data_IF_810270332586
#
_entry.id   IF_810270332586
#
_cell.length_a   1.000
_cell.length_b   1.000
_cell.length_c   1.000
_cell.angle_alpha   90.00
_cell.angle_beta   90.00
_cell.angle_gamma   90.00
#
_symmetry.space_group_name_H-M   'P 1'
#
loop_
_entity.id
_entity.type
_entity.pdbx_description
1 polymer ?
#
# COMPACT_ATOMS: atom_id res chain seq x y z
N UNK A 1 -53.27 11.05 14.28
CA UNK A 1 -51.83 11.50 12.81
C UNK A 1 -50.98 10.15 13.29
N UNK A 2 -50.78 9.54 12.12
CA UNK A 2 -49.75 8.77 12.08
C UNK A 2 -48.44 8.76 11.46
N UNK A 3 -47.68 9.27 12.20
CA UNK A 3 -45.86 9.84 12.51
C UNK A 3 -45.35 8.39 11.46
N UNK A 4 -45.07 8.87 10.48
CA UNK A 4 -43.94 7.90 9.42
C UNK A 4 -43.07 8.09 10.04
N UNK A 5 -42.44 7.02 10.53
CA UNK A 5 -40.27 6.61 10.92
C UNK A 5 -40.30 6.90 9.61
N UNK A 6 -39.36 8.34 8.86
CA UNK A 6 -38.46 8.15 8.34
C UNK A 6 -36.86 7.17 8.62
N UNK A 7 -36.67 6.25 7.60
CA UNK A 7 -36.01 5.49 7.79
C UNK A 7 -34.57 6.47 7.83
N UNK A 8 -33.86 6.44 9.27
CA UNK A 8 -32.49 7.35 8.75
C UNK A 8 -31.75 6.59 8.31
N UNK A 9 -31.40 6.91 6.99
CA UNK A 9 -30.07 6.32 6.09
C UNK A 9 -29.01 6.92 6.34
N UNK A 10 -27.86 5.38 6.90
CA UNK A 10 -26.79 6.35 7.21
C UNK A 10 -25.97 6.39 6.15
N UNK A 11 -25.34 7.32 5.99
CA UNK A 11 -24.36 8.12 4.73
C UNK A 11 -23.72 6.87 4.53
N UNK A 12 -23.40 7.03 2.95
CA UNK A 12 -22.51 6.06 2.48
C UNK A 12 -21.00 5.92 3.44
N UNK A 13 -20.46 5.18 3.22
CA UNK A 13 -18.74 5.07 3.86
C UNK A 13 -17.83 4.80 2.91
N UNK A 14 -16.78 6.45 2.83
CA UNK A 14 -16.20 6.41 2.21
C UNK A 14 -14.98 5.24 2.79
N UNK A 15 -14.42 4.32 2.25
CA UNK A 15 -12.97 3.46 2.72
C UNK A 15 -11.98 3.75 1.58
N UNK A 16 -10.64 3.70 1.98
CA UNK A 16 -9.34 3.58 1.55
C UNK A 16 -9.09 2.44 1.86
N UNK A 17 -7.96 1.48 0.79
CA UNK A 17 -7.27 0.15 0.91
C UNK A 17 -5.69 0.60 1.27
N UNK A 18 -5.63 0.80 2.17
CA UNK A 18 -4.04 1.47 2.51
C UNK A 18 -2.72 0.45 2.90
N UNK A 19 -1.48 0.65 2.60
CA UNK A 19 -0.68 -0.25 2.83
C UNK A 19 1.00 1.07 3.01
N UNK A 20 1.38 1.00 4.63
CA UNK A 20 2.68 1.34 4.90
C UNK A 20 3.85 0.45 5.07
N UNK A 21 4.76 0.83 3.96
CA UNK A 21 6.18 0.77 4.32
C UNK A 21 7.13 1.05 5.12
N UNK A 22 7.86 0.52 6.16
CA UNK A 22 8.56 1.36 6.80
C UNK A 22 10.05 0.24 7.04
N UNK A 23 10.84 1.40 7.47
CA UNK A 23 12.29 1.02 7.22
C UNK A 23 13.27 1.08 8.36
N UNK A 24 14.01 0.55 9.23
CA UNK A 24 15.14 1.66 9.52
C UNK A 24 16.19 2.74 8.91
N UNK A 25 16.50 2.00 7.71
CA UNK A 25 17.15 2.36 6.92
C UNK A 25 16.79 3.81 5.56
N UNK A 26 15.52 3.55 5.33
CA UNK A 26 14.62 4.50 4.18
C UNK A 26 13.35 5.35 4.87
N UNK A 27 13.09 6.09 4.12
CA UNK A 27 11.88 6.74 3.96
C UNK A 27 10.82 5.50 4.40
N UNK A 28 9.63 5.76 4.95
CA UNK A 28 8.15 5.26 4.99
C UNK A 28 8.07 5.67 3.36
N UNK A 29 6.98 4.49 3.10
CA UNK A 29 6.28 4.65 1.81
C UNK A 29 4.97 4.14 2.11
N UNK A 30 3.76 5.19 1.48
CA UNK A 30 2.73 4.71 1.80
C UNK A 30 1.76 4.67 0.62
N UNK A 31 1.08 4.01 0.56
CA UNK A 31 0.14 3.26 -0.67
C UNK A 31 -1.21 3.37 -0.62
N UNK A 32 -1.83 4.25 -1.31
CA UNK A 32 -3.64 4.45 -0.76
C UNK A 32 -4.24 4.14 -2.28
N UNK A 33 -5.38 3.76 -2.14
CA UNK A 33 -6.14 2.94 -2.92
C UNK A 33 -7.88 3.81 -2.50
N UNK A 34 -8.31 4.75 -3.13
CA UNK A 34 -9.79 5.12 -2.79
C UNK A 34 -10.60 3.93 -3.33
N UNK A 35 -11.57 3.53 -2.23
CA UNK A 35 -12.89 2.37 -2.80
C UNK A 35 -14.01 3.00 -3.29
N UNK A 36 -14.87 3.11 -3.54
CA UNK A 36 -16.21 3.47 -3.86
C UNK A 36 -17.25 3.28 -3.01
N UNK A 37 -17.83 4.31 -2.70
CA UNK A 37 -18.80 4.23 -1.61
C UNK A 37 -20.07 3.61 -1.40
N UNK A 38 -20.00 2.63 -1.09
CA UNK A 38 -21.06 1.50 -0.48
C UNK A 38 -21.89 1.62 0.43
N UNK A 39 -23.39 2.15 0.28
CA UNK A 39 -24.55 2.13 1.15
C UNK A 39 -24.48 0.75 2.07
N UNK A 40 -24.83 1.09 2.80
CA UNK A 40 -25.63 -0.11 4.37
C UNK A 40 -26.61 -1.16 3.67
N UNK A 41 -27.06 -0.66 2.44
CA UNK A 41 -28.74 -0.99 2.08
C UNK A 41 -28.28 -1.62 0.56
N UNK A 42 -27.17 -1.62 0.14
CA UNK A 42 -26.56 -1.56 -1.08
C UNK A 42 -27.48 -3.27 -1.53
N UNK A 43 -27.89 -3.57 -2.48
CA UNK A 43 -28.26 -4.59 -3.54
C UNK A 43 -27.27 -5.60 -3.47
N UNK A 44 -27.32 -7.05 -3.98
CA UNK A 44 -26.46 -7.68 -3.97
C UNK A 44 -25.58 -7.53 -5.21
N UNK A 45 -26.27 -7.30 -6.23
CA UNK A 45 -25.41 -6.63 -7.06
C UNK A 45 -24.69 -5.31 -6.99
N UNK A 46 -25.11 -4.11 -6.04
CA UNK A 46 -23.77 -2.94 -5.57
C UNK A 46 -23.20 -4.02 -4.67
N UNK A 47 -22.98 -4.81 -3.93
CA UNK A 47 -22.10 -5.33 -3.21
C UNK A 47 -21.02 -6.29 -3.93
N UNK A 48 -21.41 -7.20 -4.70
CA UNK A 48 -20.74 -7.75 -5.91
C UNK A 48 -19.67 -6.65 -6.49
N UNK A 49 -20.13 -5.69 -7.22
CA UNK A 49 -19.19 -4.59 -7.79
C UNK A 49 -18.46 -4.26 -6.62
N UNK A 50 -18.58 -3.20 -5.72
CA UNK A 50 -17.55 -3.21 -4.70
C UNK A 50 -17.01 -3.99 -4.58
N UNK A 51 -16.98 -5.20 -4.33
CA UNK A 51 -16.21 -6.35 -3.81
C UNK A 51 -14.93 -6.39 -4.90
N UNK A 52 -15.68 -6.62 -6.14
CA UNK A 52 -14.66 -6.59 -7.75
C UNK A 52 -13.67 -5.54 -7.78
N UNK A 53 -14.42 -4.31 -7.33
CA UNK A 53 -13.28 -2.96 -7.04
C UNK A 53 -12.13 -2.89 -6.18
N UNK A 54 -12.58 -3.25 -4.86
CA UNK A 54 -11.89 -3.90 -3.79
C UNK A 54 -10.70 -4.69 -4.68
N UNK A 55 -11.23 -5.91 -5.27
CA UNK A 55 -10.26 -6.93 -5.67
C UNK A 55 -9.21 -6.49 -6.64
N UNK A 56 -9.58 -5.71 -7.57
CA UNK A 56 -9.27 -4.51 -8.37
C UNK A 56 -7.53 -3.88 -7.39
N UNK A 57 -8.28 -2.87 -6.73
CA UNK A 57 -7.43 -2.01 -6.18
C UNK A 57 -6.34 -3.03 -5.19
N UNK A 58 -6.95 -4.13 -5.20
CA UNK A 58 -5.84 -4.82 -3.76
C UNK A 58 -4.51 -5.24 -5.19
N UNK A 59 -5.02 -5.96 -5.80
CA UNK A 59 -4.04 -6.42 -6.82
C UNK A 59 -2.98 -5.58 -7.90
N UNK A 60 -3.96 -4.28 -7.93
CA UNK A 60 -3.05 -3.08 -8.03
C UNK A 60 -1.84 -2.56 -6.80
N UNK A 61 -2.40 -2.54 -5.54
CA UNK A 61 -1.73 -1.96 -4.85
C UNK A 61 -0.27 -3.29 -4.53
N UNK A 62 -0.99 -4.80 -4.61
CA UNK A 62 0.16 -5.83 -4.26
C UNK A 62 1.22 -5.70 -5.52
N UNK A 63 0.76 -4.96 -6.68
CA UNK A 63 2.03 -5.07 -7.78
C UNK A 63 2.80 -3.85 -7.86
N UNK A 64 1.89 -2.57 -6.99
CA UNK A 64 3.16 -1.45 -6.66
C UNK A 64 3.59 -1.64 -5.41
N UNK A 65 3.57 -2.06 -4.39
CA UNK A 65 4.23 -2.51 -3.37
C UNK A 65 5.55 -3.43 -4.04
N UNK A 66 5.23 -4.43 -4.93
CA UNK A 66 6.35 -5.56 -5.24
C UNK A 66 7.38 -4.60 -6.22
N UNK A 67 6.74 -3.37 -7.02
CA UNK A 67 7.67 -2.85 -8.03
C UNK A 67 8.45 -1.90 -6.63
N UNK A 68 7.97 -1.39 -6.06
CA UNK A 68 8.62 -0.67 -4.99
C UNK A 68 9.72 -1.28 -4.04
N UNK A 69 9.38 -2.58 -3.60
CA UNK A 69 10.82 -3.32 -3.04
C UNK A 69 11.37 -4.09 -4.20
N UNK A 70 11.62 -4.35 -4.98
CA UNK A 70 11.83 -4.89 -6.26
C UNK A 70 12.91 -3.52 -6.52
N UNK A 71 12.56 -2.65 -6.65
CA UNK A 71 13.28 -1.20 -7.06
C UNK A 71 14.26 -1.02 -6.00
N UNK A 72 14.14 -0.80 -4.68
CA UNK A 72 14.77 -1.00 -3.03
C UNK A 72 15.70 -2.09 -3.38
N UNK A 73 15.37 -3.14 -3.62
CA UNK A 73 16.93 -4.16 -3.56
C UNK A 73 17.55 -4.22 -4.81
N UNK A 74 17.42 -3.39 -6.21
CA UNK A 74 18.31 -2.82 -6.73
C UNK A 74 19.14 -1.96 -6.47
N UNK A 75 18.48 -0.28 -5.50
CA UNK A 75 19.17 0.30 -4.88
C UNK A 75 19.97 0.02 -4.15
N UNK A 76 19.44 -1.04 -3.01
CA UNK A 76 20.57 -1.12 -2.12
C UNK A 76 21.78 -1.86 -2.69
N UNK A 77 21.43 -2.78 -3.92
CA UNK A 77 22.53 -3.59 -3.85
C UNK A 77 23.77 -3.01 -4.61
N UNK A 78 22.98 -1.45 -5.44
CA UNK A 78 24.37 -0.47 -6.19
C UNK A 78 24.70 -0.15 -5.21
N UNK A 79 24.05 0.08 -4.30
CA UNK A 79 25.11 1.09 -3.04
C UNK A 79 26.26 0.16 -1.97
N UNK A 80 26.11 -1.25 -2.24
CA UNK A 80 26.77 -2.45 -1.08
C UNK A 80 27.90 -2.01 -2.51
N UNK A 81 27.47 -2.69 -3.28
CA UNK A 81 28.39 -2.78 -4.53
C UNK A 81 29.47 -1.44 -4.46
N UNK A 82 29.21 -0.34 -4.72
CA UNK A 82 29.90 0.73 -4.52
C UNK A 82 30.28 0.99 -3.61
N UNK A 83 30.23 0.77 -2.48
CA UNK A 83 30.81 0.62 -1.18
C UNK A 83 31.67 -0.42 -1.34
N UNK A 84 31.64 -1.36 -1.94
CA UNK A 84 32.68 -2.58 -1.90
C UNK A 84 33.79 -1.88 -2.81
N UNK A 85 33.42 -1.41 -3.64
CA UNK A 85 34.49 -0.88 -4.83
C UNK A 85 35.52 -0.22 -3.89
N UNK A 86 34.65 1.30 -2.99
CA UNK A 86 35.55 2.32 -2.54
C UNK A 86 36.56 1.69 -1.65
N UNK A 87 36.11 0.60 -0.71
CA UNK A 87 37.00 -0.06 0.33
C UNK A 87 38.09 -1.17 -0.21
N UNK A 88 38.15 -1.53 -1.97
CA UNK A 88 38.75 -2.22 -2.46
C UNK A 88 40.29 -1.32 -2.73
N UNK A 89 40.41 -0.19 -2.03
CA UNK A 89 41.66 0.77 -2.23
C UNK A 89 42.54 1.28 -0.67
N UNK A 90 41.47 0.55 0.65
CA UNK A 90 41.68 0.54 1.35
C UNK A 90 42.42 -0.51 2.22
N UNK A 91 43.82 -1.25 2.51
CA UNK A 91 44.52 -2.46 2.41
C UNK A 91 44.03 -1.84 4.20
N UNK A 92 43.33 -3.17 4.57
CA UNK A 92 43.12 -2.98 5.62
C UNK A 92 43.99 -3.83 6.58
N UNK A 93 45.26 -3.43 6.80
CA UNK A 93 46.43 -4.53 7.57
C UNK A 93 45.68 -4.60 8.76
N UNK A 94 44.83 -5.87 9.20
CA UNK A 94 45.02 -5.82 10.71
C UNK A 94 45.76 -6.21 11.32
N UNK A 95 46.59 -4.91 12.32
CA UNK A 95 47.24 -5.18 12.92
C UNK A 95 46.76 -6.41 14.70
N UNK A 96 47.74 -7.09 14.46
CA UNK A 96 47.21 -8.22 15.67
C UNK A 96 47.52 -7.55 16.94
#
# INVERSE_FOLDING_TARGET
>A
MKLRRKKAQRPPKMSSLTATYSSPTSAAQTFSSELPAISSTASTAGRVAYLAELQTSLRTLQSDVNTFLTQKMVDDKAADDAKAEETYGEEVVDED
#
